data_IF_475699138146
#
_entry.id   IF_475699138146
#
_cell.length_a   1.000
_cell.length_b   1.000
_cell.length_c   1.000
_cell.angle_alpha   90.00
_cell.angle_beta   90.00
_cell.angle_gamma   90.00
#
_symmetry.space_group_name_H-M   'P 1'
#
loop_
_entity.id
_entity.type
_entity.pdbx_description
1 polymer ?
#
# COMPACT_ATOMS: atom_id res chain seq x y z
N UNK A 1 13.58 -43.73 -57.14
CA UNK A 1 14.19 -44.37 -55.31
C UNK A 1 13.24 -43.86 -54.58
N UNK A 2 12.07 -43.16 -54.49
CA UNK A 2 11.82 -42.37 -53.11
C UNK A 2 11.35 -42.80 -52.07
N UNK A 3 12.12 -42.75 -51.43
CA UNK A 3 11.74 -43.30 -50.01
C UNK A 3 11.07 -41.93 -48.93
N UNK A 4 9.93 -42.17 -48.79
CA UNK A 4 9.30 -41.37 -47.63
C UNK A 4 9.67 -41.58 -46.39
N UNK A 5 10.22 -40.35 -45.48
CA UNK A 5 10.65 -40.37 -43.95
C UNK A 5 8.97 -39.95 -43.42
N UNK A 6 8.45 -41.06 -42.75
CA UNK A 6 7.34 -40.70 -42.00
C UNK A 6 8.29 -39.84 -40.25
N UNK A 7 7.58 -38.85 -40.29
CA UNK A 7 8.22 -37.73 -39.16
C UNK A 7 6.55 -38.16 -38.35
N UNK A 8 6.68 -38.70 -37.13
CA UNK A 8 6.23 -39.24 -35.94
C UNK A 8 6.36 -37.96 -34.83
N UNK A 9 5.30 -37.01 -35.17
CA UNK A 9 5.44 -35.77 -34.22
C UNK A 9 4.77 -35.92 -32.90
N UNK A 10 5.29 -36.10 -31.93
CA UNK A 10 4.89 -36.25 -30.64
C UNK A 10 4.36 -34.82 -29.81
N UNK A 11 3.00 -35.16 -30.01
CA UNK A 11 2.53 -33.74 -29.46
C UNK A 11 2.87 -34.16 -27.94
N UNK A 12 3.63 -33.46 -27.20
CA UNK A 12 3.64 -33.48 -25.19
C UNK A 12 2.66 -32.63 -25.03
N UNK A 13 1.65 -32.81 -24.73
CA UNK A 13 0.15 -32.29 -24.38
C UNK A 13 0.77 -31.96 -22.85
N UNK A 14 0.98 -30.96 -22.38
CA UNK A 14 1.74 -30.71 -20.69
C UNK A 14 0.17 -30.39 -20.66
N UNK A 15 -0.82 -31.48 -20.02
CA UNK A 15 -2.12 -31.48 -19.04
C UNK A 15 -1.59 -31.05 -17.75
N UNK A 16 -1.80 -29.60 -17.37
CA UNK A 16 -1.97 -29.29 -15.62
C UNK A 16 -3.05 -29.68 -15.50
N UNK A 17 -2.33 -30.48 -14.48
CA UNK A 17 -3.49 -31.69 -13.73
C UNK A 17 -4.12 -30.10 -12.37
N UNK A 18 -4.90 -29.39 -12.80
CA UNK A 18 -5.47 -28.62 -11.44
C UNK A 18 -5.80 -29.48 -10.41
N UNK A 19 -5.03 -29.59 -9.61
CA UNK A 19 -5.50 -30.56 -8.24
C UNK A 19 -6.44 -29.17 -7.65
N UNK A 20 -7.11 -29.28 -7.38
CA UNK A 20 -8.21 -28.71 -6.96
C UNK A 20 -8.39 -28.68 -5.36
N UNK A 21 -7.63 -27.75 -5.02
CA UNK A 21 -7.34 -27.47 -3.18
C UNK A 21 -8.50 -27.18 -2.67
N UNK A 22 -8.95 -28.12 -1.77
CA UNK A 22 -10.44 -27.47 -1.17
C UNK A 22 -10.20 -26.40 -0.46
N UNK A 23 -11.43 -25.59 -0.81
CA UNK A 23 -11.25 -23.79 -0.29
C UNK A 23 -11.00 -23.78 1.44
N UNK A 24 -10.25 -23.51 1.95
CA UNK A 24 -10.03 -22.58 2.80
C UNK A 24 -11.45 -21.88 3.56
N UNK A 25 -11.53 -22.34 4.86
CA UNK A 25 -12.78 -21.59 5.43
C UNK A 25 -12.23 -20.88 6.44
N UNK A 26 -12.99 -19.42 6.21
CA UNK A 26 -12.12 -18.76 7.68
C UNK A 26 -13.85 -17.68 8.16
N UNK A 27 -13.68 -17.37 9.21
CA UNK A 27 -14.64 -16.35 10.08
C UNK A 27 -14.37 -14.82 9.67
N UNK A 28 -14.80 -14.49 9.10
CA UNK A 28 -14.29 -12.98 9.08
C UNK A 28 -14.72 -12.73 6.77
N UNK A 29 -15.42 -11.09 7.02
CA UNK A 29 -15.51 -10.89 5.55
C UNK A 29 -14.59 -10.00 4.79
N UNK A 30 -13.64 -9.21 6.37
CA UNK A 30 -12.95 -8.29 6.36
C UNK A 30 -11.20 -8.81 5.28
N UNK A 31 -10.88 -7.87 4.38
CA UNK A 31 -10.22 -8.45 3.60
C UNK A 31 -8.91 -8.58 4.34
N UNK A 32 -8.18 -9.66 3.39
CA UNK A 32 -6.87 -10.06 4.11
C UNK A 32 -5.84 -9.11 3.92
N UNK A 33 -5.11 -9.36 5.28
CA UNK A 33 -4.02 -8.51 5.28
C UNK A 33 -2.77 -9.34 4.54
N UNK A 34 -2.18 -8.94 3.59
CA UNK A 34 -1.27 -9.58 2.69
C UNK A 34 0.16 -9.24 3.24
N UNK A 35 1.30 -9.88 2.89
CA UNK A 35 2.92 -9.90 3.61
C UNK A 35 3.26 -10.35 2.11
N UNK A 36 4.98 -9.99 1.96
CA UNK A 36 5.82 -10.35 0.70
C UNK A 36 5.45 -11.78 0.92
N UNK A 37 5.14 -12.86 1.77
CA UNK A 37 5.29 -14.32 1.63
C UNK A 37 4.15 -14.92 1.18
N UNK A 38 4.05 -16.24 1.04
CA UNK A 38 2.72 -16.91 0.97
C UNK A 38 1.58 -16.84 2.20
N UNK A 39 2.36 -16.15 3.44
CA UNK A 39 1.81 -16.31 4.62
C UNK A 39 0.46 -15.09 4.67
N UNK A 40 -0.99 -14.99 5.20
CA UNK A 40 -1.72 -13.83 5.02
C UNK A 40 -2.10 -13.75 5.99
N UNK A 41 -2.88 -13.10 6.84
CA UNK A 41 -3.79 -12.42 7.84
C UNK A 41 -5.28 -12.89 7.62
N UNK A 42 -5.97 -13.14 8.37
CA UNK A 42 -7.59 -12.82 8.32
C UNK A 42 -8.01 -11.98 9.55
N UNK A 43 -8.74 -11.29 9.66
CA UNK A 43 -9.07 -10.43 11.23
C UNK A 43 -10.13 -10.02 10.83
N UNK A 44 -11.21 -10.76 12.13
CA UNK A 44 -12.78 -10.64 12.38
C UNK A 44 -12.21 -9.21 13.54
N UNK A 45 -12.92 -8.04 13.27
CA UNK A 45 -12.98 -6.87 13.74
C UNK A 45 -13.31 -7.15 15.24
N UNK A 46 -14.89 -7.63 15.42
CA UNK A 46 -16.47 -7.18 15.78
C UNK A 46 -15.51 -8.49 17.04
N UNK A 47 -15.26 -9.92 16.58
CA UNK A 47 -15.16 -10.95 17.28
C UNK A 47 -14.16 -10.58 18.02
N UNK A 48 -12.87 -9.85 17.55
CA UNK A 48 -11.52 -9.79 17.84
C UNK A 48 -10.90 -11.10 17.66
N UNK A 49 -10.81 -11.81 16.97
CA UNK A 49 -9.87 -12.83 15.86
C UNK A 49 -9.16 -12.49 15.18
N UNK A 50 -7.95 -13.33 14.96
CA UNK A 50 -6.75 -13.09 14.33
C UNK A 50 -6.75 -14.61 13.77
N UNK A 51 -6.66 -14.68 12.66
CA UNK A 51 -6.03 -15.96 11.81
C UNK A 51 -5.16 -16.12 11.15
N UNK A 52 -3.77 -17.06 11.22
CA UNK A 52 -2.53 -16.99 10.52
C UNK A 52 -3.08 -18.11 9.14
N UNK A 53 -2.65 -17.35 7.88
CA UNK A 53 -2.96 -18.68 7.23
C UNK A 53 -1.62 -18.49 6.22
N UNK A 54 -1.60 -19.97 5.98
CA UNK A 54 -0.48 -20.38 4.82
C UNK A 54 -1.35 -21.01 3.93
N UNK A 55 -0.84 -20.05 2.55
CA UNK A 55 -1.96 -20.32 1.20
C UNK A 55 -0.93 -21.61 0.54
N UNK A 56 0.40 -21.36 0.31
CA UNK A 56 0.98 -22.12 -0.11
C UNK A 56 0.57 -23.79 0.60
N UNK A 57 0.76 -24.05 1.66
CA UNK A 57 0.44 -25.10 2.35
C UNK A 57 -1.57 -25.50 2.84
N UNK A 58 -2.43 -24.50 2.23
CA UNK A 58 -3.19 -24.56 2.65
C UNK A 58 -4.02 -24.84 4.01
N UNK A 59 -3.59 -23.87 4.94
CA UNK A 59 -3.84 -24.29 6.31
C UNK A 59 -4.26 -22.74 6.59
N UNK A 60 -5.24 -22.86 7.51
CA UNK A 60 -5.56 -21.64 8.56
C UNK A 60 -5.39 -22.28 10.16
N UNK A 61 -4.59 -21.15 11.19
CA UNK A 61 -4.91 -21.21 12.10
C UNK A 61 -4.62 -20.05 13.21
N UNK A 62 -6.27 -20.25 14.23
CA UNK A 62 -6.14 -19.38 14.83
C UNK A 62 -5.29 -18.70 15.97
N UNK A 63 -4.64 -17.10 16.46
CA UNK A 63 -4.17 -16.63 17.12
C UNK A 63 -4.46 -16.31 18.06
N UNK A 64 -3.93 -16.85 19.37
CA UNK A 64 -4.29 -16.34 20.89
C UNK A 64 -3.68 -15.36 21.25
N UNK A 65 -4.90 -14.30 20.59
CA UNK A 65 -5.29 -13.08 21.24
C UNK A 65 -5.86 -12.31 22.71
N UNK A 66 -5.79 -11.88 23.37
CA UNK A 66 -6.59 -11.36 24.28
C UNK A 66 -7.78 -10.40 24.21
N UNK A 67 -8.69 -10.30 25.21
CA UNK A 67 -9.91 -9.24 25.23
C UNK A 67 -9.25 -8.05 25.30
N UNK A 68 -8.06 -7.23 25.74
CA UNK A 68 -7.12 -6.28 25.98
C UNK A 68 -6.64 -6.22 24.60
N UNK A 69 -6.26 -6.80 23.66
CA UNK A 69 -5.85 -6.49 22.39
C UNK A 69 -6.12 -5.14 21.60
N UNK A 70 -5.54 -4.51 21.15
CA UNK A 70 -6.06 -3.58 20.29
C UNK A 70 -6.10 -3.25 19.08
N UNK A 71 -5.02 -4.19 18.22
CA UNK A 71 -4.51 -4.65 17.21
C UNK A 71 -3.45 -5.01 17.00
N UNK A 72 -3.32 -5.63 15.42
CA UNK A 72 -1.90 -6.24 15.41
C UNK A 72 -1.39 -5.85 14.19
N UNK A 73 -0.06 -6.37 13.93
CA UNK A 73 0.93 -5.76 12.70
C UNK A 73 1.58 -7.74 12.61
N UNK A 74 2.61 -7.07 11.70
CA UNK A 74 2.93 -8.50 11.58
C UNK A 74 4.61 -7.77 10.83
N UNK A 75 5.47 -9.24 11.23
CA UNK A 75 6.85 -8.95 10.50
C UNK A 75 8.47 -10.04 10.85
N UNK A 76 9.03 -9.34 10.66
CA UNK A 76 10.17 -10.43 10.94
C UNK A 76 10.27 -10.56 12.45
N UNK A 77 10.93 -11.68 13.05
CA UNK A 77 11.38 -11.84 14.55
C UNK A 77 12.83 -12.76 14.32
N UNK A 78 14.15 -12.39 14.89
CA UNK A 78 14.86 -13.00 15.08
C UNK A 78 14.86 -14.56 15.30
N UNK A 79 15.44 -15.72 14.93
CA UNK A 79 14.87 -16.98 15.07
C UNK A 79 13.87 -17.20 14.02
N UNK A 80 13.23 -16.55 13.33
CA UNK A 80 11.92 -17.21 12.69
C UNK A 80 12.72 -16.83 10.96
N UNK A 81 11.73 -17.71 9.88
CA UNK A 81 11.98 -17.46 8.55
C UNK A 81 10.63 -16.54 8.31
N UNK A 82 9.46 -17.32 8.71
CA UNK A 82 8.30 -16.18 8.68
C UNK A 82 8.25 -15.47 9.13
N UNK A 83 7.08 -14.63 8.27
CA UNK A 83 6.19 -13.78 8.89
C UNK A 83 5.15 -14.46 9.81
N UNK A 84 5.87 -13.25 11.43
CA UNK A 84 4.95 -13.39 12.11
C UNK A 84 3.79 -12.37 12.95
N UNK A 85 3.09 -12.54 13.67
CA UNK A 85 2.00 -11.76 14.27
C UNK A 85 2.61 -11.00 15.37
N UNK A 86 2.31 -9.36 15.74
CA UNK A 86 2.94 -8.82 16.89
C UNK A 86 1.38 -8.13 16.64
N UNK A 87 0.89 -8.36 18.23
CA UNK A 87 0.02 -7.45 19.12
C UNK A 87 0.07 -6.99 20.11
N UNK A 88 -0.62 -5.76 20.17
CA UNK A 88 -0.33 -4.02 20.80
C UNK A 88 -1.60 -4.60 22.10
N UNK A 89 -1.28 -4.87 23.29
CA UNK A 89 -2.14 -4.79 23.94
C UNK A 89 -1.91 -3.25 25.14
N UNK A 90 -2.74 -3.19 26.38
CA UNK A 90 -2.43 -2.19 27.30
C UNK A 90 -0.93 -2.26 28.03
N UNK A 91 -0.11 -3.96 27.50
CA UNK A 91 1.02 -3.79 28.71
C UNK A 91 1.90 -3.63 27.50
N UNK A 92 1.84 -3.44 26.38
CA UNK A 92 2.87 -3.18 25.25
C UNK A 92 2.70 -4.12 23.84
N UNK A 93 3.62 -4.68 23.48
CA UNK A 93 3.45 -5.84 21.61
C UNK A 93 4.15 -6.94 22.66
N UNK A 94 3.29 -8.00 22.03
CA UNK A 94 3.47 -9.49 22.09
C UNK A 94 3.80 -9.84 20.62
N UNK A 95 4.94 -11.13 21.02
CA UNK A 95 4.39 -11.97 19.46
C UNK A 95 3.71 -12.90 19.70
N UNK A 96 2.91 -13.24 18.80
CA UNK A 96 1.58 -14.49 19.28
C UNK A 96 1.59 -15.17 17.79
N UNK A 97 2.04 -16.61 18.27
CA UNK A 97 2.21 -17.93 17.33
C UNK A 97 0.86 -18.47 18.06
N UNK A 98 0.43 -19.36 16.86
CA UNK A 98 -0.34 -20.86 17.24
C UNK A 98 -0.13 -21.70 18.61
N UNK A 99 1.08 -21.58 19.10
CA UNK A 99 1.44 -22.44 20.60
C UNK A 99 1.97 -21.40 21.22
N UNK A 100 1.82 -19.96 21.21
CA UNK A 100 2.11 -19.07 22.71
C UNK A 100 2.31 -17.95 21.59
N UNK A 101 2.20 -17.02 23.07
CA UNK A 101 1.59 -15.34 23.10
C UNK A 101 3.96 -15.17 24.02
N UNK A 102 4.30 -13.94 23.85
CA UNK A 102 5.11 -13.93 24.43
C UNK A 102 5.55 -12.34 24.73
N UNK A 103 5.56 -11.65 25.20
CA UNK A 103 5.58 -10.35 25.64
C UNK A 103 7.05 -9.64 25.16
N UNK A 104 7.38 -8.72 23.79
CA UNK A 104 8.24 -8.66 23.26
C UNK A 104 8.62 -7.54 23.77
N UNK A 105 7.81 -6.43 24.25
CA UNK A 105 8.44 -5.33 24.93
C UNK A 105 7.24 -4.67 25.64
N UNK A 106 7.46 -3.83 26.96
CA UNK A 106 6.45 -3.26 27.71
C UNK A 106 6.62 -2.05 27.41
N UNK A 107 5.19 -1.13 26.56
CA UNK A 107 5.46 -0.17 27.09
C UNK A 107 3.75 0.60 27.47
N UNK A 108 4.36 1.61 28.04
CA UNK A 108 2.74 2.91 28.57
C UNK A 108 2.46 4.27 27.81
N UNK A 109 2.87 4.12 26.83
CA UNK A 109 3.03 4.92 25.74
C UNK A 109 1.39 5.28 25.46
N UNK A 110 1.20 6.10 24.63
CA UNK A 110 -0.17 6.72 24.27
C UNK A 110 -1.11 5.14 23.42
N UNK A 111 -0.54 4.37 22.37
CA UNK A 111 -1.52 3.42 21.85
C UNK A 111 -1.79 2.41 23.15
N UNK A 112 -1.00 2.05 23.73
CA UNK A 112 -1.17 1.28 24.78
C UNK A 112 -2.25 1.41 25.95
N UNK A 113 -2.54 2.93 25.68
CA UNK A 113 -3.68 3.63 26.28
C UNK A 113 -5.15 3.98 26.09
N UNK A 114 -5.14 3.75 24.83
CA UNK A 114 -6.04 3.92 23.49
C UNK A 114 -7.02 2.94 24.34
N UNK A 115 -8.57 3.53 24.14
CA UNK A 115 -9.63 2.62 23.69
C UNK A 115 -10.12 2.69 22.66
N UNK A 116 -10.03 1.11 22.75
CA UNK A 116 -10.07 0.80 20.78
C UNK A 116 -11.63 -0.24 20.65
N UNK A 117 -12.21 0.53 19.74
CA UNK A 117 -13.68 -0.68 19.67
C UNK A 117 -13.62 -2.17 18.85
N UNK A 118 -12.81 -1.50 17.94
CA UNK A 118 -11.92 -2.40 16.48
C UNK A 118 -10.94 -3.16 16.96
N UNK A 119 -10.69 -4.18 16.58
CA UNK A 119 -9.14 -5.30 16.56
C UNK A 119 -8.96 -4.57 14.90
N UNK A 120 -8.20 -4.51 14.60
CA UNK A 120 -7.73 -3.90 13.43
C UNK A 120 -6.04 -4.02 13.04
N UNK A 121 -5.46 -3.86 12.14
CA UNK A 121 -4.28 -4.03 11.45
C UNK A 121 -3.98 -2.31 11.75
N UNK A 122 -2.68 -2.22 12.91
CA UNK A 122 -2.03 -0.74 12.95
C UNK A 122 -0.72 -1.21 12.81
N UNK A 123 -0.09 0.37 12.03
CA UNK A 123 1.16 0.24 11.87
C UNK A 123 1.94 0.97 12.80
N UNK A 124 2.64 -0.50 13.23
CA UNK A 124 3.70 -0.23 14.25
C UNK A 124 4.64 -1.00 14.25
N UNK A 125 4.87 -1.63 13.22
CA UNK A 125 6.26 -2.29 12.79
C UNK A 125 6.54 -2.11 11.38
N UNK A 126 8.13 -1.15 11.31
CA UNK A 126 9.05 -0.87 10.40
C UNK A 126 10.18 -1.93 10.68
N UNK A 127 10.89 -1.77 9.45
CA UNK A 127 12.58 -2.38 9.50
C UNK A 127 13.53 -0.87 9.66
N UNK A 128 13.47 -0.31 11.07
CA UNK A 128 14.16 1.28 11.04
C UNK A 128 16.00 1.31 10.93
N UNK A 129 16.46 0.10 11.28
CA UNK A 129 18.23 0.02 10.30
C UNK A 129 18.52 -0.98 9.49
N UNK A 130 17.34 -1.08 8.68
CA UNK A 130 17.29 -1.80 7.49
C UNK A 130 18.21 -3.29 7.63
N UNK A 131 17.85 -3.94 8.69
CA UNK A 131 18.78 -5.75 8.93
C UNK A 131 17.57 -6.56 8.35
N UNK A 132 16.64 -6.21 8.05
CA UNK A 132 15.47 -7.35 7.56
C UNK A 132 15.13 -7.77 8.92
N UNK A 133 15.41 -7.11 10.10
CA UNK A 133 14.03 -7.68 11.15
C UNK A 133 13.06 -6.63 11.39
N UNK A 134 11.98 -6.86 11.98
CA UNK A 134 11.04 -6.04 12.52
C UNK A 134 11.10 -5.37 13.78
N UNK A 135 11.41 -3.93 13.89
CA UNK A 135 11.21 -3.11 15.04
C UNK A 135 9.89 -2.44 15.28
N UNK A 136 9.59 -1.64 16.40
CA UNK A 136 8.62 -1.63 16.70
C UNK A 136 8.75 0.22 17.05
N UNK A 137 7.55 0.69 16.28
CA UNK A 137 7.62 2.23 16.51
C UNK A 137 6.00 2.71 17.55
N UNK A 138 5.95 3.03 18.36
CA UNK A 138 4.99 3.71 18.83
C UNK A 138 5.20 5.21 19.32
N UNK A 139 4.43 5.38 18.63
CA UNK A 139 3.94 6.93 18.28
C UNK A 139 3.45 7.23 19.86
N UNK A 140 4.03 8.66 20.21
CA UNK A 140 3.16 9.60 21.46
C UNK A 140 3.14 11.19 21.24
N UNK A 141 2.26 11.60 22.25
CA UNK A 141 2.00 12.69 21.58
C UNK A 141 2.95 13.76 21.80
N UNK A 142 4.37 14.10 22.50
CA UNK A 142 5.37 14.42 22.27
C UNK A 142 7.00 13.75 21.95
N UNK A 143 6.58 12.19 23.15
CA UNK A 143 7.97 11.62 23.21
C UNK A 143 7.23 10.26 22.30
N UNK A 144 8.42 9.47 21.44
CA UNK A 144 8.14 8.18 20.86
C UNK A 144 9.28 7.43 21.13
N UNK A 145 8.52 5.99 21.17
CA UNK A 145 9.19 4.87 21.49
C UNK A 145 9.37 4.21 20.56
N UNK A 146 10.55 4.31 20.20
CA UNK A 146 11.16 2.95 19.11
C UNK A 146 12.20 2.04 19.73
N UNK A 147 11.77 0.52 19.46
CA UNK A 147 12.22 -0.42 19.75
C UNK A 147 12.80 -1.25 18.88
N UNK A 148 13.98 -0.88 18.61
CA UNK A 148 15.38 -1.57 17.31
C UNK A 148 15.65 -3.48 17.85
N UNK A 149 15.13 -4.33 17.40
CA UNK A 149 15.30 -5.72 17.57
C UNK A 149 16.77 -5.50 17.19
N UNK A 150 17.64 -6.67 18.04
CA UNK A 150 18.73 -7.66 17.85
C UNK A 150 18.83 -8.55 17.16
N UNK A 151 19.84 -9.40 16.09
CA UNK A 151 19.89 -10.57 15.81
C UNK A 151 19.36 -11.44 17.28
N UNK A 152 19.67 -11.19 17.97
CA UNK A 152 19.68 -11.78 19.58
C UNK A 152 18.25 -12.11 19.95
N UNK A 153 17.77 -11.69 19.09
CA UNK A 153 15.89 -11.49 19.37
C UNK A 153 15.75 -10.35 20.88
N UNK A 154 16.34 -10.07 21.01
CA UNK A 154 15.78 -8.84 22.25
C UNK A 154 16.23 -7.31 21.69
N UNK A 155 15.53 -6.86 22.65
CA UNK A 155 15.32 -4.98 21.60
C UNK A 155 15.54 -3.75 22.51
N UNK A 156 16.20 -3.17 21.50
CA UNK A 156 17.40 -1.61 22.34
C UNK A 156 16.11 -0.69 22.30
N UNK A 157 15.50 -0.11 23.47
CA UNK A 157 14.48 1.34 23.13
C UNK A 157 15.73 2.11 22.87
N UNK A 158 14.66 3.38 22.42
CA UNK A 158 15.10 4.45 21.65
C UNK A 158 14.02 5.56 22.06
N UNK A 159 14.19 6.55 22.84
CA UNK A 159 12.91 7.51 23.04
C UNK A 159 13.81 8.87 22.64
N UNK A 160 12.72 9.30 21.67
CA UNK A 160 13.17 11.05 21.43
C UNK A 160 11.51 11.60 21.14
N UNK A 161 12.10 12.89 20.76
CA UNK A 161 11.04 14.16 20.86
C UNK A 161 10.47 13.99 18.79
N UNK A 162 9.41 14.27 19.20
CA UNK A 162 8.59 14.28 18.14
C UNK A 162 7.05 14.48 18.35
N UNK A 163 6.81 15.84 18.15
CA UNK A 163 5.56 16.34 18.02
C UNK A 163 4.10 16.00 17.19
N UNK A 164 3.16 14.74 17.29
CA UNK A 164 2.67 13.95 16.37
C UNK A 164 1.70 15.76 15.98
N UNK A 165 1.70 15.34 14.75
CA UNK A 165 0.79 16.52 13.96
C UNK A 165 -1.01 16.39 14.67
N UNK A 166 -1.21 17.68 15.48
CA UNK A 166 -2.89 17.43 15.52
C UNK A 166 -3.12 18.61 14.50
N UNK A 167 -4.35 18.37 14.25
CA UNK A 167 -5.62 18.77 13.75
C UNK A 167 -6.59 19.34 14.82
N UNK A 168 -7.31 20.81 14.77
CA UNK A 168 -8.46 21.17 15.54
C UNK A 168 -9.78 21.51 14.33
N UNK A 169 -10.54 20.91 14.98
CA UNK A 169 -11.77 21.29 13.80
C UNK A 169 -12.91 22.54 15.48
N UNK A 170 -13.00 23.44 15.12
CA UNK A 170 -14.07 24.14 16.04
C UNK A 170 -15.38 24.12 15.63
N UNK A 171 -16.33 23.49 16.30
CA UNK A 171 -17.95 23.36 15.68
C UNK A 171 -18.03 24.43 16.71
N UNK A 172 -19.34 24.75 16.59
CA UNK A 172 -20.06 25.66 17.50
C UNK A 172 -20.39 25.56 19.03
N UNK A 173 -20.22 24.02 19.53
CA UNK A 173 -20.32 23.64 20.74
C UNK A 173 -19.10 23.25 21.61
N UNK A 174 -18.34 22.76 20.41
CA UNK A 174 -17.00 21.40 21.18
C UNK A 174 -16.10 21.82 20.09
N UNK A 175 -14.84 21.62 20.52
CA UNK A 175 -13.31 21.76 19.67
C UNK A 175 -13.31 19.70 19.38
N UNK A 176 -13.05 19.64 18.38
CA UNK A 176 -12.42 18.55 18.16
C UNK A 176 -11.20 18.11 17.85
N UNK A 177 -9.88 17.71 18.14
CA UNK A 177 -8.61 17.30 18.10
C UNK A 177 -8.79 16.03 17.77
N UNK A 178 -7.92 15.53 16.50
CA UNK A 178 -7.34 14.53 15.45
C UNK A 178 -6.40 14.42 15.40
N UNK A 179 -5.73 13.42 14.95
CA UNK A 179 -4.04 13.07 14.50
C UNK A 179 -3.94 11.87 14.17
N UNK A 180 -3.22 11.67 13.34
CA UNK A 180 -2.96 9.82 12.66
C UNK A 180 -1.88 10.09 13.10
N UNK A 181 -2.30 8.13 14.49
CA UNK A 181 -1.29 7.71 15.00
C UNK A 181 -0.74 6.14 14.08
N UNK A 182 -1.26 6.30 13.08
CA UNK A 182 -0.67 4.81 12.62
C UNK A 182 0.07 5.71 11.14
N UNK A 183 0.87 6.57 11.03
CA UNK A 183 1.55 7.06 9.90
C UNK A 183 2.72 6.61 10.70
N UNK A 184 3.70 5.26 9.78
CA UNK A 184 5.31 5.18 10.14
C UNK A 184 5.84 5.97 9.57
N UNK A 185 7.24 6.08 9.80
CA UNK A 185 8.08 7.07 9.43
C UNK A 185 8.86 6.52 7.96
N UNK A 186 9.13 7.27 7.45
CA UNK A 186 10.12 6.54 5.78
C UNK A 186 11.03 6.85 6.20
N UNK A 187 12.01 5.33 6.03
CA UNK A 187 13.21 5.09 6.83
C UNK A 187 14.33 4.99 5.62
N UNK A 188 15.25 6.06 5.51
CA UNK A 188 15.91 6.04 4.52
C UNK A 188 16.99 6.80 5.02
N UNK A 189 18.37 6.85 4.40
CA UNK A 189 19.44 7.74 4.82
C UNK A 189 19.65 9.13 4.03
N UNK A 190 18.57 10.07 4.63
CA UNK A 190 18.33 11.02 4.01
C UNK A 190 19.70 12.39 4.06
N UNK A 191 20.28 11.94 4.98
CA UNK A 191 21.65 13.48 4.53
C UNK A 191 22.82 12.64 3.96
N UNK A 192 22.90 10.98 3.58
CA UNK A 192 23.81 10.17 2.90
C UNK A 192 25.22 10.18 3.58
N UNK A 193 24.80 10.10 5.03
CA UNK A 193 26.04 10.16 6.04
C UNK A 193 26.14 8.20 6.50
N UNK A 194 25.25 7.11 5.70
CA UNK A 194 25.67 5.75 5.85
C UNK A 194 24.87 5.09 7.08
N UNK A 195 24.00 6.24 7.74
CA UNK A 195 23.24 5.54 8.97
C UNK A 195 21.76 5.19 8.01
N UNK A 196 20.97 5.05 8.63
CA UNK A 196 19.35 5.04 7.90
C UNK A 196 18.71 5.95 9.43
N UNK A 197 18.01 6.99 8.99
CA UNK A 197 17.12 7.89 8.72
C UNK A 197 15.39 7.48 9.47
N UNK A 198 14.72 8.22 10.21
CA UNK A 198 13.22 8.27 10.02
C UNK A 198 12.79 9.39 9.99
N UNK A 199 12.65 9.95 8.61
CA UNK A 199 11.84 10.51 7.91
C UNK A 199 10.50 10.68 7.90
N UNK A 200 9.75 11.75 8.66
CA UNK A 200 8.46 11.50 9.09
C UNK A 200 8.18 12.93 7.95
N UNK A 201 6.40 12.66 7.32
CA UNK A 201 5.73 13.33 6.56
C UNK A 201 4.38 13.91 7.17
N UNK A 202 4.46 15.32 7.25
CA UNK A 202 2.95 16.01 7.74
C UNK A 202 2.82 16.09 5.92
N UNK A 203 1.42 16.93 5.96
CA UNK A 203 0.89 17.66 4.88
C UNK A 203 1.77 18.99 4.13
N UNK A 204 2.29 19.37 5.32
CA UNK A 204 3.04 20.93 5.05
C UNK A 204 4.86 20.55 5.70
N UNK A 205 5.04 19.64 6.21
CA UNK A 205 6.65 19.63 7.17
C UNK A 205 6.90 18.32 6.58
N UNK A 206 8.59 18.24 6.44
CA UNK A 206 8.96 17.04 6.46
C UNK A 206 10.19 17.27 8.01
N UNK A 207 10.15 15.94 8.38
CA UNK A 207 11.28 16.49 9.90
C UNK A 207 11.83 14.88 9.61
N UNK A 208 12.85 14.84 10.35
CA UNK A 208 14.28 13.89 10.27
C UNK A 208 14.62 13.42 11.57
N UNK A 209 14.65 12.39 11.75
CA UNK A 209 15.33 12.05 13.25
C UNK A 209 16.81 10.86 12.59
N UNK A 210 18.01 12.04 12.68
CA UNK A 210 18.92 11.23 12.23
C UNK A 210 19.30 9.92 13.01
N UNK A 211 19.76 8.86 12.20
CA UNK A 211 20.85 7.57 12.50
C UNK A 211 22.21 8.39 12.99
N UNK A 212 22.68 7.21 13.81
CA UNK A 212 24.04 7.66 13.73
C UNK A 212 24.95 6.08 14.55
N UNK A 213 26.08 6.13 14.97
CA UNK A 213 26.60 4.75 15.45
C UNK A 213 25.77 4.33 16.67
N UNK A 214 25.33 5.11 17.37
CA UNK A 214 24.22 4.60 18.73
C UNK A 214 22.79 4.68 18.53
N UNK A 215 22.35 4.22 17.42
CA UNK A 215 21.10 4.44 16.83
C UNK A 215 20.86 5.84 16.64
N UNK A 216 19.83 6.42 17.36
CA UNK A 216 18.89 7.91 16.56
C UNK A 216 19.28 9.06 17.43
N UNK A 217 19.32 10.04 17.05
CA UNK A 217 19.39 11.45 17.59
C UNK A 217 18.18 11.42 18.87
N UNK A 218 18.37 12.30 19.44
CA UNK A 218 16.92 12.71 21.03
C UNK A 218 15.77 13.29 20.46
N UNK A 219 16.22 14.04 19.09
CA UNK A 219 15.18 15.10 18.36
C UNK A 219 15.49 15.03 16.78
N UNK A 220 14.04 15.52 16.49
CA UNK A 220 13.83 15.67 14.41
C UNK A 220 14.48 16.73 14.45
N UNK A 221 14.89 16.56 13.18
CA UNK A 221 15.42 17.75 12.24
C UNK A 221 14.14 18.41 11.29
N UNK A 222 13.65 20.01 11.38
CA UNK A 222 12.76 20.51 10.58
C UNK A 222 13.28 20.46 9.40
N UNK A 223 12.79 20.00 8.51
CA UNK A 223 13.42 20.11 6.86
C UNK A 223 13.05 21.62 6.28
N UNK A 224 13.74 22.50 5.57
CA UNK A 224 13.37 23.55 4.86
C UNK A 224 12.94 23.31 3.54
N UNK A 225 11.41 23.15 3.32
CA UNK A 225 10.84 22.71 1.97
C UNK A 225 11.02 24.57 1.19
N UNK A 226 11.38 24.10 -0.21
CA UNK A 226 11.68 24.66 -1.15
C UNK A 226 10.18 25.71 -2.07
N UNK A 227 9.40 25.92 -1.23
CA UNK A 227 8.44 26.16 -1.23
C UNK A 227 7.02 26.62 -0.46
N UNK A 228 6.38 27.28 -0.60
CA UNK A 228 5.33 27.58 0.47
C UNK A 228 4.22 26.37 0.49
N UNK A 229 3.65 25.91 1.92
CA UNK A 229 2.93 25.17 1.81
C UNK A 229 1.33 25.48 2.56
N UNK A 230 0.43 24.45 2.73
CA UNK A 230 -1.20 25.09 2.98
C UNK A 230 -1.46 26.17 1.87
N UNK A 231 -2.52 27.49 2.31
CA UNK A 231 -3.21 28.14 1.77
C UNK A 231 -2.49 28.95 0.88
N UNK A 232 -2.28 28.60 -0.21
CA UNK A 232 -1.62 29.73 -1.07
C UNK A 232 -2.09 30.53 -2.34
N UNK A 233 -2.03 31.64 -3.01
CA UNK A 233 -2.59 32.56 -4.41
C UNK A 233 -3.12 31.58 -4.50
N UNK A 234 -4.37 32.80 -5.13
CA UNK A 234 -5.31 32.12 -5.85
C UNK A 234 -6.88 30.91 -4.96
N UNK A 235 -6.82 30.93 -3.94
CA UNK A 235 -7.57 29.89 -3.53
C UNK A 235 -6.98 28.69 -3.68
N UNK A 236 -5.82 27.63 -3.57
CA UNK A 236 -5.59 26.84 -3.82
C UNK A 236 -5.00 26.50 -2.75
N UNK A 237 -4.48 24.99 -2.43
CA UNK A 237 -4.07 24.45 -1.15
C UNK A 237 -2.50 24.01 -1.57
N UNK A 238 -1.66 23.93 -1.70
CA UNK A 238 -0.51 22.98 -1.48
C UNK A 238 -0.17 21.86 -0.71
N UNK A 239 -0.03 20.63 -0.31
CA UNK A 239 0.27 19.77 0.36
C UNK A 239 1.70 18.65 -0.27
N UNK A 240 2.23 17.96 0.86
CA UNK A 240 3.03 17.63 0.71
C UNK A 240 2.16 16.31 -0.01
N UNK A 241 2.98 15.07 -0.96
CA UNK A 241 1.85 14.35 -1.50
C UNK A 241 2.89 13.51 -1.11
N UNK A 242 4.14 13.05 -1.52
CA UNK A 242 5.17 11.48 -1.12
C UNK A 242 6.47 12.13 -1.30
N UNK A 243 7.49 11.13 -0.58
CA UNK A 243 8.58 11.03 -0.54
C UNK A 243 9.32 9.75 -1.32
N UNK A 244 10.17 10.07 -1.95
CA UNK A 244 10.26 8.68 -2.82
C UNK A 244 12.09 9.34 -3.76
N UNK A 245 12.84 8.37 -3.70
CA UNK A 245 14.21 8.21 -4.75
C UNK A 245 13.74 8.12 -6.16
N UNK A 246 13.03 8.92 -7.13
CA UNK A 246 12.61 9.03 -7.93
C UNK A 246 13.65 8.40 -8.88
N UNK A 247 14.57 9.44 -9.11
CA UNK A 247 15.35 9.20 -10.04
C UNK A 247 16.85 8.41 -9.30
N UNK A 248 16.66 7.56 -8.51
CA UNK A 248 17.78 6.29 -7.86
C UNK A 248 18.63 7.40 -7.75
N UNK A 249 18.81 8.63 -7.20
CA UNK A 249 20.24 9.10 -7.09
C UNK A 249 20.75 9.01 -5.32
N UNK A 250 20.44 8.36 -4.64
CA UNK A 250 20.33 7.91 -3.60
C UNK A 250 19.48 9.41 -2.11
N UNK A 251 19.00 9.86 -3.39
CA UNK A 251 18.19 11.13 -2.09
C UNK A 251 16.48 10.98 -2.72
N UNK A 252 16.13 11.10 -0.97
CA UNK A 252 14.50 11.71 -1.39
C UNK A 252 14.52 12.81 -2.13
N UNK A 253 13.16 12.34 -3.17
CA UNK A 253 12.34 13.54 -3.92
C UNK A 253 11.25 14.14 -3.03
N UNK A 254 10.60 15.08 -3.06
CA UNK A 254 9.46 15.45 -2.53
C UNK A 254 8.84 15.40 -3.62
N UNK A 255 7.12 15.30 -3.82
CA UNK A 255 6.07 15.46 -4.71
C UNK A 255 5.48 16.36 -3.71
N UNK A 256 4.96 16.99 -4.18
CA UNK A 256 3.84 17.61 -3.75
C UNK A 256 2.26 18.22 -4.58
N UNK A 257 1.31 18.18 -4.12
CA UNK A 257 -0.24 18.44 -4.66
C UNK A 257 -0.50 19.69 -4.38
N UNK A 258 -1.02 20.22 -5.53
CA UNK A 258 -1.87 21.26 -5.39
C UNK A 258 -3.23 21.49 -6.01
N UNK A 259 -4.28 21.69 -5.20
CA UNK A 259 -5.40 21.58 -5.64
C UNK A 259 -6.29 22.86 -5.22
N UNK A 260 -7.45 23.08 -6.12
CA UNK A 260 -8.49 24.54 -5.69
C UNK A 260 -8.84 23.76 -4.68
N UNK A 261 -9.44 25.36 -3.58
CA UNK A 261 -10.04 24.83 -2.68
C UNK A 261 -11.58 25.56 -3.18
N UNK A 262 -12.36 24.52 -3.51
CA UNK A 262 -13.64 24.48 -4.13
C UNK A 262 -14.48 23.02 -2.86
N UNK A 263 -15.79 23.33 -3.22
CA UNK A 263 -16.84 22.73 -2.20
C UNK A 263 -17.78 21.85 -3.45
N UNK A 264 -18.06 20.82 -2.56
CA UNK A 264 -19.14 19.91 -3.85
C UNK A 264 -19.02 19.54 -4.70
N UNK A 265 -19.73 19.36 -5.69
CA UNK A 265 -19.29 19.15 -7.69
C UNK A 265 -18.30 19.90 -8.05
N UNK A 266 -18.44 21.08 -7.44
CA UNK A 266 -16.70 21.70 -8.31
C UNK A 266 -15.29 20.66 -7.87
N UNK A 267 -15.32 20.05 -6.93
CA UNK A 267 -14.49 19.45 -6.30
C UNK A 267 -14.01 18.00 -7.57
N UNK A 268 -15.32 17.95 -8.44
CA UNK A 268 -15.22 16.98 -9.25
C UNK A 268 -14.22 16.85 -10.43
N UNK A 269 -14.45 18.54 -11.04
CA UNK A 269 -14.21 18.97 -12.24
C UNK A 269 -12.58 19.78 -11.91
N UNK A 270 -12.24 19.42 -10.52
CA UNK A 270 -11.14 20.22 -10.37
C UNK A 270 -9.68 19.47 -10.65
N UNK A 271 -8.84 20.41 -11.18
CA UNK A 271 -7.38 20.21 -11.54
C UNK A 271 -6.57 20.26 -10.52
N UNK A 272 -5.92 19.33 -10.46
CA UNK A 272 -5.20 18.92 -9.25
C UNK A 272 -3.26 18.97 -10.01
N UNK A 273 -2.92 19.96 -9.58
CA UNK A 273 -1.72 19.74 -10.18
C UNK A 273 -0.47 19.55 -9.20
N UNK A 274 0.86 18.39 -9.60
CA UNK A 274 1.54 18.36 -9.09
C UNK A 274 3.05 18.84 -9.82
N UNK A 275 3.96 19.21 -8.36
CA UNK A 275 5.57 19.79 -8.45
C UNK A 275 6.03 18.52 -7.86
N UNK A 276 7.51 18.36 -8.80
CA UNK A 276 8.36 17.51 -8.06
C UNK A 276 9.46 18.54 -7.79
N UNK A 277 10.24 17.80 -6.51
CA UNK A 277 11.50 19.02 -6.16
C UNK A 277 12.68 17.51 -5.66
N UNK A 278 13.57 17.78 -6.32
CA UNK A 278 14.88 16.42 -6.60
C UNK A 278 15.44 16.65 -4.94
N UNK A 279 15.82 15.57 -4.24
CA UNK A 279 16.41 15.39 -3.35
C UNK A 279 18.05 16.15 -3.17
N UNK A 280 18.46 16.37 -2.10
CA UNK A 280 19.87 16.64 -1.98
C UNK A 280 20.19 16.23 -0.66
N UNK A 281 21.04 16.16 -0.10
CA UNK A 281 21.61 15.87 1.29
C UNK A 281 20.83 16.58 2.58
N UNK A 282 20.72 17.88 2.12
CA UNK A 282 19.64 19.14 2.77
C UNK A 282 18.49 19.65 2.58
N UNK A 283 17.97 18.81 2.28
CA UNK A 283 16.72 18.86 1.53
C UNK A 283 16.55 18.77 0.50
N UNK A 284 15.95 19.68 -0.64
CA UNK A 284 15.31 19.53 -1.57
C UNK A 284 16.04 20.84 -2.77
N UNK A 285 16.18 20.71 -3.80
CA UNK A 285 16.50 21.81 -4.65
C UNK A 285 15.33 22.76 -4.58
N UNK A 286 15.48 24.07 -5.50
CA UNK A 286 14.57 25.76 -5.36
C UNK A 286 13.99 25.05 -6.58
N UNK A 287 13.55 24.67 -7.34
CA UNK A 287 13.29 24.26 -9.01
C UNK A 287 12.29 23.16 -9.36
N UNK A 288 11.08 23.58 -9.29
CA UNK A 288 9.97 22.63 -9.13
C UNK A 288 9.81 21.97 -10.83
N UNK A 289 10.28 21.01 -10.44
CA UNK A 289 10.04 20.14 -11.88
C UNK A 289 7.99 19.74 -12.06
N UNK A 290 7.68 20.21 -13.02
CA UNK A 290 6.04 19.70 -13.40
C UNK A 290 5.54 18.72 -13.70
N UNK A 291 5.05 18.13 -12.57
CA UNK A 291 4.31 16.37 -13.38
C UNK A 291 3.14 17.17 -14.40
N UNK A 292 2.63 15.69 -14.91
CA UNK A 292 1.51 15.30 -15.38
C UNK A 292 0.66 15.80 -14.13
N UNK A 293 -0.96 16.40 -14.56
CA UNK A 293 -1.90 16.58 -13.77
C UNK A 293 -2.98 15.97 -13.98
N UNK A 294 -4.09 15.66 -12.80
CA UNK A 294 -5.17 14.96 -12.91
C UNK A 294 -6.20 16.18 -12.62
N UNK A 295 -7.25 15.51 -12.96
CA UNK A 295 -8.59 15.80 -12.59
C UNK A 295 -9.64 15.20 -11.69
N UNK A 296 -10.27 16.21 -10.90
CA UNK A 296 -11.41 15.58 -10.16
C UNK A 296 -10.81 14.19 -8.87
N UNK A 297 -12.00 13.27 -9.15
CA UNK A 297 -11.29 12.58 -7.62
C UNK A 297 -9.91 11.25 -8.06
N UNK A 298 -9.72 11.79 -9.02
CA UNK A 298 -8.40 11.12 -9.40
C UNK A 298 -7.22 11.43 -8.65
N UNK A 299 -6.11 10.49 -9.02
CA UNK A 299 -5.05 10.93 -8.45
C UNK A 299 -3.78 10.45 -9.13
N UNK A 300 -2.57 10.83 -8.60
CA UNK A 300 -1.41 10.61 -9.57
C UNK A 300 -0.15 9.61 -8.29
N UNK A 301 0.65 8.55 -8.91
CA UNK A 301 1.15 7.18 -7.75
C UNK A 301 2.80 7.49 -9.02
N UNK A 302 3.32 7.63 -7.84
CA UNK A 302 4.94 6.72 -8.79
C UNK A 302 5.38 6.13 -8.30
N UNK A 303 4.98 4.28 -8.32
CA UNK A 303 4.85 3.38 -7.63
C UNK A 303 5.81 1.91 -8.47
N UNK A 304 5.52 1.74 -9.12
CA UNK A 304 5.40 0.78 -10.50
C UNK A 304 6.46 0.94 -11.28
N UNK A 305 7.41 -0.58 -11.43
CA UNK A 305 8.30 -0.66 -12.91
C UNK A 305 7.27 -1.29 -13.89
N UNK A 306 7.17 -0.82 -15.27
CA UNK A 306 6.14 -1.54 -16.13
C UNK A 306 6.73 -2.25 -17.05
N UNK A 307 7.84 -1.26 -17.11
CA UNK A 307 8.57 -1.94 -18.14
C UNK A 307 10.09 -2.70 -17.90
N UNK A 308 10.39 -2.98 -16.95
CA UNK A 308 11.58 -3.75 -15.97
C UNK A 308 13.05 -2.76 -16.15
N UNK A 309 13.16 -1.41 -16.45
CA UNK A 309 13.99 -1.07 -16.66
C UNK A 309 14.68 -0.21 -14.94
N UNK A 310 14.13 -0.50 -13.88
CA UNK A 310 14.09 -0.89 -12.83
C UNK A 310 14.19 0.91 -12.31
N UNK A 311 13.67 1.61 -12.70
CA UNK A 311 13.15 3.00 -12.44
C UNK A 311 11.39 3.47 -12.31
N UNK A 312 10.82 3.73 -11.48
CA UNK A 312 9.30 3.67 -11.49
C UNK A 312 8.66 4.52 -12.32
N UNK A 313 7.89 4.24 -13.01
CA UNK A 313 6.81 4.89 -13.70
C UNK A 313 5.81 5.39 -13.10
N UNK A 314 5.80 6.62 -13.94
CA UNK A 314 4.47 7.59 -13.66
C UNK A 314 2.99 7.42 -13.93
N UNK A 315 2.18 7.13 -12.70
CA UNK A 315 0.69 6.89 -13.13
C UNK A 315 -0.24 8.29 -13.25
N UNK A 316 -1.18 8.30 -13.93
CA UNK A 316 -2.25 9.10 -13.84
C UNK A 316 -3.47 8.53 -13.74
N UNK A 317 -4.63 8.30 -13.07
CA UNK A 317 -5.73 7.99 -12.99
C UNK A 317 -6.93 9.83 -12.91
N UNK A 318 -7.39 9.61 -13.97
CA UNK A 318 -8.76 11.22 -13.84
C UNK A 318 -9.82 10.03 -13.85
N UNK A 319 -10.78 10.40 -13.22
CA UNK A 319 -12.14 10.30 -13.10
C UNK A 319 -13.13 11.21 -13.54
N UNK A 320 -14.05 11.03 -14.24
CA UNK A 320 -15.18 12.06 -14.41
C UNK A 320 -16.28 11.28 -13.95
N UNK A 321 -16.57 12.05 -12.75
CA UNK A 321 -18.05 11.79 -12.35
C UNK A 321 -18.94 13.07 -13.05
N UNK A 322 -19.95 12.60 -13.81
CA UNK A 322 -21.18 14.18 -14.01
C UNK A 322 -21.95 13.48 -13.46
N UNK A 323 -22.67 14.82 -13.47
CA UNK A 323 -23.84 15.10 -13.16
C UNK A 323 -25.29 13.55 -13.08
N UNK A 324 -25.11 13.38 -14.04
CA UNK A 324 -26.11 12.39 -14.43
C UNK A 324 -26.10 10.78 -13.72
N UNK A 325 -24.49 11.13 -13.57
CA UNK A 325 -23.88 9.29 -12.90
C UNK A 325 -24.43 9.84 -11.27
N UNK A 326 -24.21 10.79 -11.17
CA UNK A 326 -24.28 11.22 -9.76
C UNK A 326 -25.79 10.75 -9.31
N UNK A 327 -26.55 11.76 -10.07
CA UNK A 327 -28.09 11.29 -9.92
C UNK A 327 -28.64 9.53 -9.86
N UNK A 328 -27.94 9.04 -11.20
CA UNK A 328 -27.89 7.80 -11.01
C UNK A 328 -27.65 7.09 -9.75
N UNK A 329 -26.22 7.80 -8.80
CA UNK A 329 -26.48 6.96 -7.64
C UNK A 329 -27.34 7.10 -6.92
N UNK A 330 -27.97 8.24 -6.40
CA UNK A 330 -29.03 8.81 -5.58
C UNK A 330 -29.97 7.98 -5.78
N UNK A 331 -30.18 7.87 -6.93
CA UNK A 331 -31.39 7.09 -7.16
C UNK A 331 -31.47 5.56 -7.62
N UNK A 332 -30.34 5.06 -7.57
CA UNK A 332 -30.13 3.41 -7.64
C UNK A 332 -29.51 2.93 -6.45
N UNK A 333 -29.71 3.36 -5.35
CA UNK A 333 -29.21 2.94 -3.97
C UNK A 333 -27.74 2.86 -3.69
N UNK A 334 -26.97 3.95 -4.74
CA UNK A 334 -25.53 4.85 -4.39
C UNK A 334 -24.60 4.32 -4.68
N UNK A 335 -24.88 3.40 -5.90
CA UNK A 335 -23.75 3.14 -6.88
C UNK A 335 -24.21 3.32 -8.42
N UNK A 336 -22.64 3.49 -8.91
CA UNK A 336 -22.59 3.65 -10.74
C UNK A 336 -21.69 2.87 -10.86
N UNK A 337 -21.55 2.69 -12.19
CA UNK A 337 -20.46 2.70 -13.28
C UNK A 337 -19.89 3.82 -13.66
N UNK A 338 -18.35 4.07 -13.81
CA UNK A 338 -18.41 5.62 -13.91
C UNK A 338 -16.92 5.26 -15.09
N UNK A 339 -16.63 5.91 -16.24
CA UNK A 339 -15.41 5.72 -17.09
C UNK A 339 -14.01 6.26 -16.22
N UNK A 340 -12.75 5.71 -16.15
CA UNK A 340 -11.90 5.72 -16.07
C UNK A 340 -10.91 5.87 -16.79
N UNK A 341 -9.99 7.09 -16.84
CA UNK A 341 -8.86 7.73 -17.60
C UNK A 341 -7.40 7.10 -17.00
N UNK A 342 -7.07 6.34 -16.92
CA UNK A 342 -5.42 5.63 -16.67
C UNK A 342 -4.56 6.52 -17.61
N UNK A 343 -3.30 7.14 -17.22
CA UNK A 343 -2.69 7.51 -17.95
C UNK A 343 -0.67 6.96 -17.49
N UNK A 344 -0.27 6.41 -18.62
CA UNK A 344 1.24 5.82 -17.81
C UNK A 344 2.21 6.46 -18.63
N UNK A 345 3.16 6.64 -18.10
CA UNK A 345 4.17 7.74 -18.88
C UNK A 345 5.91 7.11 -18.21
N UNK A 346 6.30 6.92 -18.92
CA UNK A 346 7.52 6.19 -18.82
C UNK A 346 9.13 7.51 -18.25
N UNK A 347 9.70 6.42 -17.50
CA UNK A 347 10.74 7.73 -16.47
C UNK A 347 11.54 7.33 -17.53
N UNK A 348 12.39 8.37 -17.94
CA UNK A 348 13.98 8.68 -18.12
C UNK A 348 14.96 9.06 -17.55
N UNK A 349 15.91 8.27 -17.64
CA UNK A 349 17.19 9.05 -16.29
C UNK A 349 17.70 10.78 -17.32
N UNK A 350 17.62 11.61 -16.22
CA UNK A 350 17.72 13.04 -16.04
C UNK A 350 16.57 13.74 -16.71
N UNK A 351 15.70 13.39 -17.56
CA UNK A 351 14.92 13.96 -18.22
C UNK A 351 13.22 13.64 -17.44
N UNK A 352 13.22 12.63 -16.25
CA UNK A 352 12.37 12.37 -15.21
C UNK A 352 11.12 11.65 -16.55
N UNK A 353 9.57 12.17 -16.46
CA UNK A 353 8.51 11.99 -17.29
C UNK A 353 8.52 12.99 -18.63
N UNK A 354 7.79 12.44 -19.50
CA UNK A 354 7.47 13.57 -20.47
C UNK A 354 5.50 13.85 -20.01
N UNK A 355 5.52 14.82 -21.11
CA UNK A 355 4.29 15.51 -20.25
C UNK A 355 3.19 15.16 -21.85
N UNK A 356 3.29 14.25 -21.81
CA UNK A 356 2.08 12.71 -22.95
C UNK A 356 2.43 11.75 -22.59
N UNK A 357 1.80 10.71 -22.35
CA UNK A 357 2.07 9.37 -21.51
C UNK A 357 2.40 8.45 -22.82
N UNK A 358 2.98 7.22 -22.41
CA UNK A 358 3.18 6.28 -23.33
C UNK A 358 2.31 5.34 -23.71
N UNK A 359 1.11 5.15 -22.53
CA UNK A 359 -0.03 5.07 -22.97
C UNK A 359 -1.07 4.86 -22.15
N UNK A 360 -2.39 4.54 -22.43
CA UNK A 360 -3.62 4.96 -21.86
C UNK A 360 -4.64 3.73 -21.23
N UNK A 361 -5.28 3.76 -20.63
CA UNK A 361 -5.99 2.24 -20.31
C UNK A 361 -7.48 2.67 -19.90
N UNK A 362 -8.43 2.91 -20.75
CA UNK A 362 -10.02 3.57 -20.54
C UNK A 362 -10.13 2.18 -19.88
N UNK A 363 -10.78 2.48 -18.24
CA UNK A 363 -11.43 1.03 -17.63
C UNK A 363 -13.09 2.12 -17.24
N UNK A 364 -13.39 0.64 -17.14
CA UNK A 364 -15.31 0.98 -16.39
C UNK A 364 -14.85 0.61 -15.09
N UNK A 365 -15.57 1.38 -13.99
CA UNK A 365 -15.56 1.32 -13.00
C UNK A 365 -16.79 1.07 -11.87
N UNK A 366 -17.67 0.32 -10.92
CA UNK A 366 -18.19 0.06 -9.81
C UNK A 366 -17.91 1.25 -8.87
N UNK A 367 -18.18 2.39 -8.87
CA UNK A 367 -18.26 2.96 -7.83
C UNK A 367 -19.49 3.15 -6.54
N UNK A 368 -19.15 3.35 -5.57
CA UNK A 368 -20.12 3.42 -4.67
C UNK A 368 -19.63 4.48 -3.36
N UNK A 369 -21.20 4.95 -3.21
CA UNK A 369 -20.80 6.61 -2.04
C UNK A 369 -20.68 6.46 -0.86
N UNK A 370 -20.94 5.29 -0.52
CA UNK A 370 -20.34 5.24 0.55
C UNK A 370 -18.60 4.55 1.54
N UNK A 371 -17.61 4.35 -0.16
CA UNK A 371 -16.63 3.91 -0.24
C UNK A 371 -15.66 5.29 -0.65
N UNK A 372 -14.37 5.30 -0.20
CA UNK A 372 -13.60 6.60 -0.06
C UNK A 372 -12.89 6.17 -1.91
N UNK A 373 -13.14 7.03 -3.11
CA UNK A 373 -12.36 6.64 -4.36
C UNK A 373 -10.97 6.46 -4.24
N UNK A 374 -10.61 6.88 -2.97
CA UNK A 374 -8.70 6.18 -2.48
C UNK A 374 -8.14 5.24 -2.88
N UNK A 375 -7.69 4.93 -3.56
CA UNK A 375 -7.82 3.39 -3.82
C UNK A 375 -8.18 2.94 -4.78
N UNK A 376 -7.71 2.52 -6.15
CA UNK A 376 -8.32 2.56 -7.43
C UNK A 376 -7.85 0.96 -6.78
N UNK A 377 -9.09 0.10 -7.53
CA UNK A 377 -8.99 -1.82 -7.60
C UNK A 377 -8.17 -2.29 -8.90
N UNK A 378 -7.10 -1.25 -9.02
CA UNK A 378 -6.01 -2.40 -10.27
C UNK A 378 -5.23 -3.27 -9.32
N UNK A 379 -4.42 -4.49 -9.50
CA UNK A 379 -3.85 -4.96 -9.06
C UNK A 379 -2.67 -5.18 -9.94
N UNK A 380 -1.69 -5.30 -9.33
CA UNK A 380 -0.64 -5.03 -9.88
C UNK A 380 0.71 -5.81 -9.63
N UNK A 381 1.56 -6.66 -10.15
CA UNK A 381 2.34 -7.57 -9.92
C UNK A 381 3.43 -8.26 -11.30
N UNK A 382 4.07 -8.70 -11.47
CA UNK A 382 4.67 -9.86 -12.67
C UNK A 382 3.81 -11.59 -12.39
N UNK A 383 2.97 -11.33 -13.70
CA UNK A 383 2.58 -12.69 -13.53
C UNK A 383 2.90 -13.50 -14.78
N UNK A 384 3.49 -13.09 -15.27
CA UNK A 384 4.46 -13.89 -16.32
C UNK A 384 5.95 -14.23 -16.49
N UNK A 385 6.76 -13.96 -15.01
CA UNK A 385 8.19 -14.02 -14.84
C UNK A 385 8.95 -13.02 -15.51
N UNK A 386 8.93 -12.09 -16.14
CA UNK A 386 9.22 -11.05 -17.09
C UNK A 386 10.14 -9.85 -16.35
N UNK A 387 9.45 -10.03 -15.36
CA UNK A 387 10.54 -8.82 -13.92
C UNK A 387 9.80 -7.68 -14.37
N UNK A 388 8.25 -7.64 -14.97
CA UNK A 388 7.47 -6.48 -15.22
C UNK A 388 6.22 -6.18 -14.42
N UNK A 389 6.06 -5.39 -14.14
CA UNK A 389 4.51 -5.44 -13.26
C UNK A 389 3.58 -5.44 -14.58
N UNK A 390 2.82 -5.71 -14.27
CA UNK A 390 1.63 -6.18 -15.15
C UNK A 390 0.59 -5.18 -14.27
N UNK A 391 -0.36 -4.89 -14.97
CA UNK A 391 -1.90 -4.37 -14.75
C UNK A 391 -3.19 -5.07 -14.70
N UNK A 392 -3.49 -5.49 -13.31
CA UNK A 392 -4.66 -6.10 -13.58
C UNK A 392 -5.84 -5.35 -12.70
N UNK A 393 -7.37 -5.75 -14.06
CA UNK A 393 -8.29 -4.84 -13.06
C UNK A 393 -9.60 -6.00 -13.51
N UNK A 394 -10.78 -5.69 -12.67
CA UNK A 394 -11.91 -6.33 -13.05
C UNK A 394 -13.01 -5.65 -14.02
N UNK A 395 -13.13 -6.38 -14.76
CA UNK A 395 -14.08 -5.83 -15.92
C UNK A 395 -15.33 -6.41 -15.57
N UNK A 396 -15.69 -7.22 -15.52
CA UNK A 396 -16.95 -7.77 -15.09
C UNK A 396 -17.43 -8.70 -13.44
N UNK A 397 -18.38 -9.15 -13.67
CA UNK A 397 -17.95 -10.15 -12.35
C UNK A 397 -17.65 -11.59 -12.30
N UNK A 398 -17.48 -11.91 -13.84
CA UNK A 398 -16.68 -12.96 -13.70
C UNK A 398 -15.52 -12.79 -15.18
N UNK A 399 -14.67 -11.96 -15.15
CA UNK A 399 -13.55 -11.35 -16.29
C UNK A 399 -12.62 -10.49 -15.53
N UNK A 400 -11.52 -11.01 -15.02
CA UNK A 400 -10.00 -10.48 -14.75
C UNK A 400 -9.37 -9.87 -16.43
N UNK A 401 -8.97 -8.58 -16.31
CA UNK A 401 -8.60 -8.62 -17.74
C UNK A 401 -7.08 -8.00 -17.49
N UNK A 402 -6.13 -8.32 -18.04
CA UNK A 402 -4.96 -8.30 -17.70
C UNK A 402 -3.84 -7.59 -18.75
N UNK A 403 -3.38 -6.10 -18.82
CA UNK A 403 -2.11 -5.67 -19.57
C UNK A 403 -1.03 -5.96 -19.00
N UNK A 404 -0.21 -7.03 -19.69
CA UNK A 404 1.21 -7.10 -19.26
C UNK A 404 1.98 -5.82 -19.96
N UNK A 405 3.06 -5.95 -18.71
CA UNK A 405 4.52 -4.78 -19.04
C UNK A 405 5.09 -5.24 -20.01
N UNK A 406 5.62 -3.82 -20.84
CA UNK A 406 6.56 -4.07 -22.16
C UNK A 406 7.24 -2.84 -22.12
N UNK A 407 8.55 -3.24 -22.28
CA UNK A 407 9.57 -2.57 -22.15
C UNK A 407 9.64 -0.87 -23.12
N UNK A 408 8.68 -1.02 -23.76
CA UNK A 408 8.13 0.15 -25.23
C UNK A 408 7.50 1.23 -24.82
N UNK A 409 6.45 0.35 -24.45
CA UNK A 409 5.03 1.57 -24.13
C UNK A 409 4.37 0.99 -22.52
N UNK A 410 5.05 0.64 -21.72
CA UNK A 410 5.31 0.16 -20.52
C UNK A 410 3.90 -0.84 -20.19
N UNK A 411 2.74 -0.72 -21.06
CA UNK A 411 1.94 -1.33 -21.11
C UNK A 411 1.25 -2.08 -22.55
N UNK A 412 0.84 -3.56 -22.52
CA UNK A 412 0.68 -4.24 -23.61
C UNK A 412 -0.66 -3.36 -24.41
N UNK A 413 -1.01 -3.03 -25.43
CA UNK A 413 -2.32 -2.32 -25.98
C UNK A 413 -3.57 -3.89 -25.76
N UNK A 414 -2.84 -4.65 -26.15
CA UNK A 414 -4.01 -5.83 -25.87
C UNK A 414 -3.72 -7.25 -24.47
N UNK A 415 -5.37 -6.90 -24.06
CA UNK A 415 -4.95 -7.78 -22.70
C UNK A 415 -5.30 -9.14 -22.24
N UNK A 416 -4.96 -9.68 -22.03
CA UNK A 416 -5.14 -11.41 -21.50
C UNK A 416 -6.55 -11.16 -20.53
N UNK A 417 -8.21 -11.88 -21.02
CA UNK A 417 -8.83 -12.45 -20.04
C UNK A 417 -8.95 -13.47 -19.23
N UNK A 418 -8.94 -13.36 -17.73
CA UNK A 418 -9.05 -14.70 -17.54
C UNK A 418 -10.82 -14.52 -17.05
N UNK A 419 -11.58 -15.88 -17.70
CA UNK A 419 -12.82 -16.29 -17.04
C UNK A 419 -13.12 -16.66 -16.06
N UNK A 420 -13.24 -15.57 -14.45
CA UNK A 420 -12.94 -16.51 -13.42
C UNK A 420 -14.65 -16.07 -12.66
N UNK A 421 -15.23 -16.80 -11.80
CA UNK A 421 -16.37 -16.31 -11.36
C UNK A 421 -15.77 -15.08 -9.47
N UNK A 422 -15.83 -13.77 -10.35
CA UNK A 422 -15.15 -13.21 -8.90
C UNK A 422 -15.64 -12.53 -7.61
N UNK A 423 -14.96 -12.49 -6.33
CA UNK A 423 -15.82 -11.85 -5.05
C UNK A 423 -15.80 -10.57 -5.85
N UNK A 424 -17.72 -10.43 -5.03
CA UNK A 424 -18.30 -8.90 -4.94
C UNK A 424 -17.54 -7.98 -5.28
N UNK A 425 -16.55 -7.75 -3.71
CA UNK A 425 -15.77 -6.92 -2.95
C UNK A 425 -14.53 -6.82 -4.09
N UNK A 426 -13.90 -5.43 -4.68
CA UNK A 426 -12.87 -5.66 -5.36
C UNK A 426 -11.62 -6.12 -4.49
N UNK A 427 -11.74 -5.45 -2.97
CA UNK A 427 -10.16 -6.13 -2.14
C UNK A 427 -10.24 -7.22 -1.70
N UNK A 428 -10.77 -8.18 -1.97
CA UNK A 428 -11.06 -9.87 -1.75
C UNK A 428 -9.88 -10.00 -3.15
N UNK A 429 -9.68 -10.04 -3.68
CA UNK A 429 -8.70 -10.51 -5.03
C UNK A 429 -7.62 -9.63 -4.91
N UNK A 430 -6.70 -10.57 -4.76
CA UNK A 430 -5.31 -10.45 -4.29
C UNK A 430 -4.04 -10.80 -5.07
N UNK A 431 -2.66 -10.59 -5.05
CA UNK A 431 -1.82 -10.90 -5.58
C UNK A 431 -0.62 -11.22 -4.93
N UNK A 432 -0.11 -13.09 -4.86
CA UNK A 432 0.54 -13.01 -3.95
C UNK A 432 1.50 -14.25 -4.55
N UNK A 433 2.77 -14.40 -4.85
CA UNK A 433 3.51 -15.96 -5.03
C UNK A 433 3.50 -16.61 -4.40
N UNK A 434 2.66 -17.43 -4.36
CA UNK A 434 2.33 -18.75 -3.46
C UNK A 434 3.06 -19.39 -3.43
N UNK A 435 3.57 -20.18 -4.46
CA UNK A 435 4.59 -21.31 -4.85
C UNK A 435 5.52 -20.75 -4.97
N UNK A 436 6.29 -19.68 -4.45
CA UNK A 436 7.79 -18.68 -4.51
C UNK A 436 8.54 -19.25 -5.54
N UNK A 437 7.31 -18.90 -6.46
CA UNK A 437 7.97 -19.46 -8.34
C UNK A 437 8.84 -17.91 -9.38
N UNK A 438 8.57 -16.89 -8.37
CA UNK A 438 8.96 -15.59 -8.83
C UNK A 438 7.59 -14.42 -9.79
N UNK A 439 6.53 -15.50 -9.94
CA UNK A 439 5.08 -14.86 -10.46
C UNK A 439 4.49 -14.63 -9.59
N UNK A 440 3.70 -13.95 -9.47
CA UNK A 440 2.58 -13.66 -8.47
C UNK A 440 1.08 -14.54 -9.06
N UNK A 441 0.40 -15.48 -7.67
CA UNK A 441 -1.21 -16.04 -8.17
C UNK A 441 -2.08 -15.14 -7.64
N UNK A 442 -2.99 -15.57 -8.64
CA UNK A 442 -4.44 -14.91 -7.97
C UNK A 442 -4.70 -15.35 -6.15
N UNK A 443 -5.15 -15.04 -5.53
CA UNK A 443 -6.21 -15.13 -4.57
C UNK A 443 -7.40 -14.50 -4.66
N UNK A 444 -8.34 -15.60 -4.19
CA UNK A 444 -9.88 -14.88 -4.47
C UNK A 444 -10.53 -15.47 -3.04
N UNK A 445 -11.24 -14.31 -2.57
CA UNK A 445 -12.16 -14.74 -1.39
C UNK A 445 -13.24 -14.40 -1.56
N UNK A 446 -14.64 -15.15 -1.00
CA UNK A 446 -15.31 -15.39 -1.26
C UNK A 446 -16.28 -15.69 -0.17
N UNK A 447 -17.21 -14.36 0.27
CA UNK A 447 -18.21 -13.92 1.25
C UNK A 447 -19.34 -14.58 0.48
N UNK A 448 -20.38 -15.78 1.35
CA UNK A 448 -21.46 -16.04 1.21
C UNK A 448 -22.75 -15.02 1.99
N UNK A 449 -23.79 -14.87 1.50
CA UNK A 449 -25.19 -14.24 2.41
C UNK A 449 -25.19 -15.01 3.72
N UNK A 450 -24.65 -15.60 3.97
CA UNK A 450 -24.50 -15.74 5.59
C UNK A 450 -23.11 -15.98 6.56
N UNK A 451 -22.30 -15.01 5.51
CA UNK A 451 -21.04 -14.33 6.51
C UNK A 451 -19.89 -15.22 6.13
N UNK A 452 -19.95 -17.09 5.68
CA UNK A 452 -19.31 -18.10 5.95
C UNK A 452 -18.08 -17.20 4.29
N UNK A 453 -17.24 -17.13 4.38
CA UNK A 453 -15.70 -17.17 3.97
C UNK A 453 -15.22 -18.33 3.00
N UNK A 454 -14.78 -18.29 1.86
CA UNK A 454 -13.77 -19.39 1.37
C UNK A 454 -12.83 -18.53 0.48
N UNK A 455 -11.71 -18.85 0.87
CA UNK A 455 -10.64 -18.81 -0.06
C UNK A 455 -10.21 -19.85 -1.01
N UNK A 456 -10.08 -19.20 -2.36
CA UNK A 456 -9.35 -20.08 -3.82
C UNK A 456 -8.12 -19.38 -4.08
N UNK A 457 -7.49 -20.31 -4.94
CA UNK A 457 -6.20 -19.74 -5.31
C UNK A 457 -6.48 -19.72 -6.97
N UNK A 458 -5.12 -19.43 -7.89
CA UNK A 458 -5.34 -20.16 -8.88
C UNK A 458 -3.82 -19.43 -9.85
N UNK A 459 -3.13 -20.18 -9.50
CA UNK A 459 -1.72 -20.33 -9.87
C UNK A 459 -1.38 -20.02 -11.17
N UNK A 460 -0.19 -19.35 -11.47
CA UNK A 460 0.08 -18.53 -12.63
C UNK A 460 1.16 -19.42 -13.54
#
# INVERSE_FOLDING_TARGET
>A
MNFKAILTTGMIISSHAYSAQMPLKIDTDSPLVLTDSPIVFAVNKEEKALERINLSQNTSQKLPISATSKGFHYGHIANSKEVQAFVLDNGGVYLVTPKKTTQLVESKGLLTRLQVDDFEKVEFILDANSDGLSDIYLPGFTRNELFVQQPTGQFIKHDFEYNLPLRSNSYRESLEISTNFTSLPIVHDFNADGFTDLVFRTRQEVAVLYGNKTGYAPNVEYIHLPTSFGKITGNRIRTTQDLLDINQDGHLDLVTRIRPITEGISGLEAKVEYDLYLGQAKGFNSGAIKLPHTIGAGGMRIEYDFDGDGLLDLQTLNVDIGLTTIAAMALGGGKADIDVDMHFFKQHPHTLFKTTPNTEKEIELEVDMKRSMQGMPYYTGDLNGDNKHDLVFKSSDNTLSIFYGESNNLLRKKQKKINHTLPNNPNDIVLVDIDENGTEDFVFKYADKQGKVEIKTLLN
#
